data_IF_194257566695
#
_entry.id   IF_194257566695
#
_cell.length_a   1.000
_cell.length_b   1.000
_cell.length_c   1.000
_cell.angle_alpha   90.00
_cell.angle_beta   90.00
_cell.angle_gamma   90.00
#
_symmetry.space_group_name_H-M   'P 1'
#
loop_
_entity.id
_entity.type
_entity.pdbx_description
1 polymer ?
#
# COMPACT_ATOMS: atom_id res chain seq x y z
N UNK A 1 7.08 -2.56 -20.70
CA UNK A 1 5.91 -3.98 -20.37
C UNK A 1 5.02 -2.98 -20.12
N UNK A 2 3.77 -3.45 -20.46
CA UNK A 2 2.52 -3.05 -20.00
C UNK A 2 1.69 -3.51 -18.01
N UNK A 3 1.32 -2.71 -17.93
CA UNK A 3 0.77 -3.28 -16.20
C UNK A 3 0.24 -4.43 -16.49
N UNK A 4 -0.30 -5.02 -17.37
CA UNK A 4 -0.96 -6.28 -17.36
C UNK A 4 -0.20 -7.06 -17.39
N UNK A 5 1.11 -6.97 -17.96
CA UNK A 5 2.46 -7.83 -18.26
C UNK A 5 3.14 -8.17 -17.35
N UNK A 6 3.33 -6.53 -16.07
CA UNK A 6 4.11 -6.45 -15.22
C UNK A 6 3.14 -7.51 -13.80
N UNK A 7 1.86 -7.48 -13.96
CA UNK A 7 0.91 -7.93 -13.38
C UNK A 7 1.24 -9.78 -13.34
N UNK A 8 1.16 -10.40 -14.24
CA UNK A 8 1.14 -11.61 -14.72
C UNK A 8 2.57 -12.34 -14.65
N UNK A 9 3.62 -11.54 -14.97
CA UNK A 9 5.28 -11.74 -14.38
C UNK A 9 5.60 -11.62 -12.70
N UNK A 10 4.73 -10.64 -11.88
CA UNK A 10 5.39 -10.73 -10.65
C UNK A 10 4.95 -11.80 -10.02
N UNK A 11 6.24 -12.32 -8.97
CA UNK A 11 6.50 -13.32 -7.78
C UNK A 11 5.22 -12.55 -6.65
N UNK A 12 5.06 -13.51 -5.85
CA UNK A 12 4.20 -13.50 -4.57
C UNK A 12 4.41 -12.43 -3.83
N UNK A 13 5.54 -11.94 -4.02
CA UNK A 13 5.55 -10.67 -3.08
C UNK A 13 5.37 -9.53 -4.02
N UNK A 14 5.68 -9.00 -5.31
CA UNK A 14 5.54 -8.68 -6.22
C UNK A 14 3.74 -8.35 -6.41
N UNK A 15 3.22 -9.57 -6.25
CA UNK A 15 1.72 -9.54 -6.56
C UNK A 15 1.19 -8.72 -5.20
N UNK A 16 1.61 -9.17 -3.94
CA UNK A 16 0.86 -8.83 -2.38
C UNK A 16 1.35 -7.41 -2.52
N UNK A 17 2.50 -6.32 -2.88
CA UNK A 17 2.88 -5.31 -2.55
C UNK A 17 1.81 -4.31 -3.47
N UNK A 18 1.91 -5.45 -5.01
CA UNK A 18 0.99 -4.39 -5.94
C UNK A 18 -0.25 -3.91 -5.29
N UNK A 19 -1.04 -4.88 -4.89
CA UNK A 19 -1.98 -5.13 -4.63
C UNK A 19 -2.34 -4.23 -3.09
N UNK A 20 -1.42 -4.60 -2.23
CA UNK A 20 -1.42 -3.43 -1.31
C UNK A 20 -1.15 -1.68 -1.31
N UNK A 21 -0.14 -1.30 -2.18
CA UNK A 21 0.07 -0.52 -2.98
C UNK A 21 -1.20 0.13 -3.21
N UNK A 22 -2.32 -0.31 -4.39
CA UNK A 22 -3.63 0.33 -4.54
C UNK A 22 -4.30 0.43 -3.51
N UNK A 23 -4.12 -0.62 -2.32
CA UNK A 23 -5.06 -0.08 -1.41
C UNK A 23 -4.64 0.44 -0.34
N UNK A 24 -3.57 0.67 -0.15
CA UNK A 24 -2.67 2.04 0.91
C UNK A 24 -3.09 3.36 0.25
N UNK A 25 -3.26 3.61 -0.51
CA UNK A 25 -3.77 4.95 -1.26
C UNK A 25 -5.04 5.18 -1.63
N UNK A 26 -6.03 4.03 -0.92
CA UNK A 26 -7.57 3.99 -1.24
C UNK A 26 -8.05 4.15 0.75
N UNK A 27 -7.07 3.51 1.64
CA UNK A 27 -7.28 4.02 2.57
C UNK A 27 -7.81 5.32 3.39
N UNK A 28 -8.13 6.46 2.98
CA UNK A 28 -8.86 7.66 3.42
C UNK A 28 -10.42 7.57 3.17
N UNK A 29 -10.52 7.07 2.43
CA UNK A 29 -11.70 6.33 1.35
C UNK A 29 -12.46 5.55 2.33
N UNK A 30 -11.97 4.92 3.09
CA UNK A 30 -12.21 4.15 4.40
C UNK A 30 -12.12 4.76 6.04
N UNK A 31 -12.09 5.62 6.02
CA UNK A 31 -11.78 6.57 7.23
C UNK A 31 -10.50 5.80 7.97
N UNK A 32 -9.74 5.42 7.19
CA UNK A 32 -8.06 5.01 8.10
C UNK A 32 -7.37 6.07 8.13
N UNK A 33 -5.90 5.76 8.83
CA UNK A 33 -4.87 6.84 8.45
C UNK A 33 -4.04 6.10 7.52
N UNK A 34 -2.42 6.55 7.34
CA UNK A 34 -1.49 5.84 6.66
C UNK A 34 -0.62 4.91 6.99
N UNK A 35 -0.79 5.14 8.53
CA UNK A 35 -0.27 4.09 10.06
C UNK A 35 -1.29 2.62 9.38
N UNK A 36 -2.65 2.75 9.57
CA UNK A 36 -3.08 1.49 9.29
C UNK A 36 -2.39 0.07 8.73
N UNK A 37 -2.24 0.38 7.76
CA UNK A 37 -1.40 -0.64 6.68
C UNK A 37 -0.18 -0.76 7.07
N UNK A 38 0.56 -0.39 8.03
CA UNK A 38 2.10 -0.72 8.18
C UNK A 38 2.41 -1.93 8.85
N UNK A 39 1.49 -2.80 9.37
CA UNK A 39 1.75 -4.10 9.77
C UNK A 39 1.20 -5.24 8.99
N UNK A 40 0.55 -4.61 8.23
CA UNK A 40 0.53 -5.62 6.52
C UNK A 40 1.69 -5.60 5.93
N UNK A 41 2.09 -4.14 5.50
CA UNK A 41 3.26 -4.14 5.05
C UNK A 41 4.41 -4.71 5.97
N UNK A 42 4.46 -4.66 7.11
CA UNK A 42 5.77 -5.65 7.69
C UNK A 42 5.94 -7.15 7.57
N UNK A 43 4.35 -7.93 7.17
CA UNK A 43 4.20 -8.98 7.09
C UNK A 43 5.34 -9.56 5.59
N UNK A 44 5.26 -8.27 4.57
CA UNK A 44 6.08 -8.60 3.42
C UNK A 44 7.39 -8.42 3.16
N UNK A 45 7.76 -8.05 4.46
CA UNK A 45 9.49 -7.86 4.81
C UNK A 45 10.08 -9.55 4.38
N UNK A 46 11.48 -9.64 4.57
CA UNK A 46 11.94 -10.69 4.11
C UNK A 46 11.95 -11.31 6.05
N UNK A 47 12.17 -12.69 5.76
CA UNK A 47 12.02 -13.38 7.06
C UNK A 47 10.65 -13.02 7.65
N UNK A 48 9.43 -12.62 7.32
CA UNK A 48 8.45 -12.76 7.90
C UNK A 48 7.95 -14.14 7.90
N UNK A 49 6.85 -14.72 8.77
CA UNK A 49 6.42 -15.58 9.33
C UNK A 49 5.44 -15.95 7.83
N UNK A 50 5.16 -17.31 7.31
CA UNK A 50 4.08 -17.51 6.38
C UNK A 50 2.99 -16.73 7.07
N UNK A 51 2.73 -16.96 8.59
CA UNK A 51 1.30 -16.88 8.90
C UNK A 51 1.24 -15.66 9.69
N UNK A 52 2.20 -14.70 9.16
CA UNK A 52 2.40 -13.33 10.21
C UNK A 52 0.75 -12.47 8.87
N UNK A 53 0.78 -12.65 7.70
CA UNK A 53 0.00 -11.95 6.90
C UNK A 53 -1.49 -12.12 7.26
N UNK A 54 -2.06 -13.39 7.78
CA UNK A 54 -3.50 -13.44 7.33
C UNK A 54 -3.69 -13.15 9.03
N UNK A 55 -2.82 -13.04 9.92
CA UNK A 55 -3.76 -12.30 11.16
C UNK A 55 -3.34 -11.01 10.94
N UNK A 56 -2.93 -10.22 10.53
CA UNK A 56 -2.59 -8.77 10.28
C UNK A 56 -3.73 -8.30 9.02
N UNK A 57 -3.57 -9.04 8.08
CA UNK A 57 -5.22 -8.93 7.45
C UNK A 57 -6.29 -8.88 8.52
N UNK A 58 -6.40 -9.81 8.72
CA UNK A 58 -7.52 -9.51 10.04
C UNK A 58 -7.52 -8.67 11.12
N UNK A 59 -6.73 -8.09 11.30
CA UNK A 59 -6.52 -7.19 12.66
C UNK A 59 -7.06 -5.69 11.51
N UNK A 60 -6.06 -5.51 10.03
CA UNK A 60 -6.59 -4.19 9.42
C UNK A 60 -8.20 -4.03 9.41
N UNK A 61 -8.85 -5.31 8.75
CA UNK A 61 -10.42 -5.74 8.39
C UNK A 61 -10.75 -5.26 9.61
N UNK A 62 -11.00 -5.31 11.08
CA UNK A 62 -11.31 -5.29 11.86
C UNK A 62 -10.99 -3.86 12.44
N UNK A 63 -10.42 -3.05 12.06
CA UNK A 63 -10.14 -1.76 12.06
C UNK A 63 -11.00 -0.77 11.23
N UNK A 64 -10.39 -0.88 9.84
CA UNK A 64 -11.48 -0.55 9.20
C UNK A 64 -13.08 -0.72 8.80
N UNK A 65 -13.16 -1.71 9.28
CA UNK A 65 -14.65 -2.33 9.99
C UNK A 65 -15.49 -1.72 10.52
N UNK A 66 -14.88 -1.54 11.79
CA UNK A 66 -15.16 -0.67 12.91
C UNK A 66 -15.30 1.10 12.15
N UNK A 67 -14.96 1.55 11.41
CA UNK A 67 -15.35 2.83 10.64
C UNK A 67 -16.42 2.97 10.17
N UNK A 68 -16.74 1.89 9.45
CA UNK A 68 -17.92 1.83 8.76
C UNK A 68 -19.57 2.45 9.12
N UNK A 69 -19.87 2.38 10.04
CA UNK A 69 -21.14 2.17 10.77
C UNK A 69 -21.90 3.84 10.68
N UNK A 70 -21.47 4.51 9.69
CA UNK A 70 -22.07 5.32 9.11
C UNK A 70 -23.06 5.57 8.19
N UNK A 71 -24.08 6.00 7.96
CA UNK A 71 -25.57 5.99 7.22
C UNK A 71 -25.02 6.50 6.15
N UNK A 72 -24.80 6.29 4.86
CA UNK A 72 -24.66 6.74 3.30
C UNK A 72 -25.20 6.01 2.83
N UNK A 73 -25.70 6.38 1.56
CA UNK A 73 -25.80 5.20 0.25
C UNK A 73 -24.30 5.54 -0.31
N UNK A 74 -24.04 4.16 -0.46
CA UNK A 74 -22.71 4.08 -0.21
C UNK A 74 -21.84 4.75 -1.63
N UNK A 75 -20.95 5.36 -1.29
CA UNK A 75 -20.27 5.66 -2.81
C UNK A 75 -19.08 4.74 -3.36
N UNK A 76 -19.46 4.84 -4.26
CA UNK A 76 -18.99 3.79 -5.31
C UNK A 76 -17.50 3.86 -4.96
N UNK A 77 -16.73 4.36 -5.20
CA UNK A 77 -15.42 4.82 -4.40
C UNK A 77 -14.85 4.07 -3.30
N UNK A 78 -15.79 4.54 -2.34
CA UNK A 78 -15.87 4.16 -0.55
C UNK A 78 -16.34 2.30 -1.22
N UNK A 79 -16.85 1.58 -1.69
CA UNK A 79 -17.35 0.53 -2.18
C UNK A 79 -16.25 -1.21 -2.77
N UNK A 80 -15.27 0.25 -3.69
CA UNK A 80 -14.81 -0.46 -4.24
C UNK A 80 -13.31 -0.35 -3.32
N UNK A 81 -13.17 0.51 -2.86
CA UNK A 81 -11.93 0.29 -1.93
C UNK A 81 -12.01 -0.56 -0.59
N UNK A 82 -13.32 -0.80 -0.30
CA UNK A 82 -14.10 -2.06 0.92
C UNK A 82 -13.65 -3.24 0.12
N UNK A 83 -14.05 -3.20 -0.76
CA UNK A 83 -14.33 -4.58 -1.76
C UNK A 83 -12.61 -5.08 -1.91
N UNK A 84 -11.60 -4.43 -2.32
CA UNK A 84 -9.98 -4.01 -2.38
C UNK A 84 -9.67 -5.10 -1.22
N UNK A 85 -9.95 -4.44 0.23
CA UNK A 85 -9.56 -5.64 1.55
C UNK A 85 -10.51 -6.44 1.95
N UNK A 86 -11.62 -6.59 1.39
CA UNK A 86 -12.52 -7.87 2.11
C UNK A 86 -12.28 -8.96 1.33
N UNK A 87 -11.53 -8.52 -0.04
CA UNK A 87 -11.24 -10.11 -1.03
C UNK A 87 -9.76 -9.95 -0.81
N UNK A 88 -9.16 -9.42 -0.33
CA UNK A 88 -7.11 -10.30 0.29
C UNK A 88 -7.42 -10.92 0.70
N UNK A 89 -6.49 -12.13 0.20
CA UNK A 89 -6.43 -13.53 0.01
C UNK A 89 -5.79 -13.90 1.58
N UNK A 90 -6.42 -14.83 2.23
CA UNK A 90 -5.46 -14.95 3.57
C UNK A 90 -4.58 -15.65 3.36
N UNK A 91 -4.14 -16.13 2.17
CA UNK A 91 -3.08 -17.20 1.75
C UNK A 91 -1.92 -16.32 0.66
N UNK A 92 -0.71 -16.26 1.20
CA UNK A 92 0.01 -15.52 0.14
C UNK A 92 0.56 -16.17 -1.04
N UNK A 93 0.15 -16.80 -1.80
CA UNK A 93 0.12 -17.75 -3.03
C UNK A 93 -0.28 -16.88 -4.21
N UNK A 94 0.85 -17.10 -4.94
CA UNK A 94 0.85 -16.58 -7.04
C UNK A 94 -0.66 -16.76 -7.31
N UNK A 95 -1.49 -18.02 -6.60
CA UNK A 95 -2.79 -18.37 -7.77
C UNK A 95 -3.80 -17.59 -7.16
N UNK A 96 -3.65 -17.24 -5.95
CA UNK A 96 -5.12 -16.26 -4.98
C UNK A 96 -4.34 -14.58 -5.21
N UNK A 97 -3.18 -14.49 -5.08
CA UNK A 97 -2.65 -12.71 -5.14
C UNK A 97 -2.72 -12.13 -6.51
N UNK A 98 -2.55 -13.07 -7.40
CA UNK A 98 -2.74 -12.42 -9.04
C UNK A 98 -4.00 -11.82 -9.10
N UNK A 99 -5.38 -12.70 -9.47
CA UNK A 99 -6.41 -12.08 -9.50
C UNK A 99 -6.92 -10.77 -8.71
N UNK A 100 -6.50 -10.75 -7.46
CA UNK A 100 -6.58 -9.96 -6.40
C UNK A 100 -5.87 -8.21 -6.73
N UNK A 101 -4.65 -8.74 -7.02
CA UNK A 101 -3.98 -7.55 -7.38
C UNK A 101 -4.12 -7.18 -8.56
N UNK A 102 -4.76 -7.69 -9.68
CA UNK A 102 -5.17 -7.11 -11.19
C UNK A 102 -6.33 -6.26 -10.79
N UNK A 103 -7.71 -6.99 -10.01
CA UNK A 103 -8.77 -6.47 -9.02
C UNK A 103 -8.36 -5.28 -8.75
N UNK A 104 -7.27 -4.67 -7.98
CA UNK A 104 -6.81 -4.20 -6.96
C UNK A 104 -6.60 -3.00 -7.68
N UNK A 105 -6.03 -3.00 -9.13
CA UNK A 105 -5.22 -2.29 -9.84
C UNK A 105 -6.13 -1.67 -10.63
N UNK A 106 -7.50 -2.26 -11.22
CA UNK A 106 -8.58 -1.97 -11.74
C UNK A 106 -9.10 -0.99 -11.32
N UNK A 107 -10.03 -1.46 -9.86
CA UNK A 107 -11.03 -0.28 -8.34
C UNK A 107 -10.03 0.42 -8.22
N UNK A 108 -8.55 0.50 -8.06
CA UNK A 108 -7.74 1.57 -8.26
C UNK A 108 -7.92 2.65 -9.13
N UNK A 109 -8.06 2.72 -10.30
CA UNK A 109 -7.73 3.33 -11.52
C UNK A 109 -9.81 3.69 -11.36
N UNK A 110 -10.63 2.72 -11.40
CA UNK A 110 -12.01 3.59 -11.18
C UNK A 110 -12.70 4.45 -10.54
N UNK A 111 -11.63 4.31 -9.13
CA UNK A 111 -11.66 5.11 -8.15
C UNK A 111 -11.10 6.30 -8.27
N UNK A 112 -9.75 6.66 -8.81
CA UNK A 112 -8.79 7.84 -9.42
C UNK A 112 -10.24 8.52 -10.56
N UNK A 113 -10.99 7.53 -11.25
CA UNK A 113 -12.06 8.45 -12.58
C UNK A 113 -13.14 8.91 -11.80
N UNK A 114 -14.14 8.34 -10.59
CA UNK A 114 -14.87 8.77 -9.54
C UNK A 114 -14.45 10.19 -8.84
N UNK A 115 -13.45 9.90 -9.00
CA UNK A 115 -13.05 11.06 -7.91
C UNK A 115 -12.63 12.22 -8.52
N UNK A 116 -11.83 12.30 -10.06
CA UNK A 116 -11.99 13.22 -11.31
C UNK A 116 -13.27 13.83 -11.64
N UNK A 117 -14.58 13.21 -11.15
CA UNK A 117 -15.27 13.65 -11.99
C UNK A 117 -15.53 13.15 -13.14
N UNK A 118 -14.51 12.44 -13.63
CA UNK A 118 -14.90 11.62 -14.94
C UNK A 118 -15.71 10.82 -15.44
N UNK A 119 -16.32 9.98 -14.19
CA UNK A 119 -17.48 9.13 -14.21
C UNK A 119 -18.58 9.51 -14.78
N UNK A 120 -18.98 10.74 -14.44
CA UNK A 120 -20.13 11.55 -14.95
C UNK A 120 -20.28 11.82 -16.58
N UNK A 121 -19.16 11.61 -17.10
CA UNK A 121 -19.44 11.85 -18.82
C UNK A 121 -19.12 10.80 -19.61
N UNK A 122 -18.84 9.62 -19.49
CA UNK A 122 -18.89 8.61 -20.35
C UNK A 122 -20.41 7.77 -20.15
N UNK A 123 -20.74 7.41 -21.31
CA UNK A 123 -21.83 5.90 -20.96
C UNK A 123 -21.56 5.27 -20.71
N UNK A 124 -22.21 4.23 -19.72
CA UNK A 124 -21.66 2.97 -19.30
C UNK A 124 -21.78 1.65 -20.13
N UNK A 125 -22.49 2.07 -21.41
CA UNK A 125 -22.11 1.21 -22.51
C UNK A 125 -20.77 0.25 -23.40
N UNK A 126 -19.71 1.08 -22.76
CA UNK A 126 -18.27 0.84 -23.22
C UNK A 126 -17.24 0.47 -22.48
N UNK A 127 -17.34 -0.71 -20.94
CA UNK A 127 -17.13 -0.92 -20.39
C UNK A 127 -16.59 -2.32 -20.74
N UNK A 128 -15.07 -2.84 -20.19
CA UNK A 128 -14.28 -4.18 -19.99
C UNK A 128 -13.81 -4.45 -18.69
N UNK A 129 -14.63 -5.40 -18.21
CA UNK A 129 -13.63 -5.66 -17.02
C UNK A 129 -13.62 -4.04 -15.72
N UNK A 130 -15.04 -3.48 -15.73
CA UNK A 130 -15.34 -2.44 -15.05
C UNK A 130 -14.44 -0.96 -14.96
N UNK A 131 -13.73 -1.01 -16.02
CA UNK A 131 -12.91 0.33 -16.90
C UNK A 131 -13.83 0.46 -18.52
N UNK A 132 -14.17 1.82 -18.70
CA UNK A 132 -13.87 1.62 -20.14
C UNK A 132 -12.76 1.48 -20.91
N UNK A 133 -13.35 0.82 -22.07
CA UNK A 133 -12.60 0.33 -22.84
C UNK A 133 -11.09 1.16 -23.61
N UNK A 134 -11.46 1.87 -23.51
CA UNK A 134 -9.65 3.02 -23.83
C UNK A 134 -8.77 3.00 -22.50
N UNK A 135 -9.46 2.92 -21.64
CA UNK A 135 -8.18 2.58 -20.14
C UNK A 135 -7.55 1.17 -20.05
N UNK A 136 -8.86 0.59 -20.34
CA UNK A 136 -8.61 -1.10 -20.20
C UNK A 136 -6.92 -1.36 -21.03
N UNK A 137 -7.34 -1.29 -22.84
CA UNK A 137 -6.66 -0.72 -23.55
C UNK A 137 -5.20 -0.01 -22.83
N UNK A 138 -5.08 0.95 -22.50
CA UNK A 138 -3.92 1.67 -21.79
C UNK A 138 -2.95 0.69 -20.96
N UNK A 139 -3.66 0.14 -20.40
CA UNK A 139 -3.85 -0.24 -18.93
C UNK A 139 -2.52 -2.06 -19.94
N UNK A 140 -3.29 -2.65 -20.92
CA UNK A 140 -2.47 -3.72 -21.36
C UNK A 140 -1.44 -3.34 -22.70
N UNK A 141 -1.20 -1.97 -22.56
CA UNK A 141 0.17 -1.02 -23.03
C UNK A 141 -0.16 -1.13 -24.90
N UNK A 142 -1.65 -0.82 -24.65
CA UNK A 142 -2.56 -1.05 -26.37
C UNK A 142 -2.20 0.84 -26.42
N UNK A 143 -1.39 1.23 -27.33
CA UNK A 143 -1.70 2.87 -27.92
C UNK A 143 -2.58 2.85 -28.97
N UNK A 144 -4.03 3.70 -28.62
CA UNK A 144 -4.56 4.16 -30.00
C UNK A 144 -3.17 4.57 -31.17
N UNK A 145 -3.20 4.43 -32.63
CA UNK A 145 -2.29 4.61 -33.14
C UNK A 145 -2.22 6.48 -33.20
N UNK A 146 -1.53 7.11 -32.93
CA UNK A 146 -1.52 8.35 -32.40
C UNK A 146 -1.25 9.11 -31.43
N UNK A 147 -0.31 8.31 -30.46
CA UNK A 147 0.14 8.27 -29.56
C UNK A 147 -0.06 9.48 -28.00
N UNK A 148 -1.43 10.20 -28.07
CA UNK A 148 -1.75 10.42 -27.19
C UNK A 148 -3.00 9.57 -26.48
N UNK A 149 -2.61 9.84 -24.82
CA UNK A 149 -3.56 8.93 -23.73
C UNK A 149 -5.18 9.70 -23.83
N UNK A 150 -5.30 10.41 -25.16
CA UNK A 150 -7.06 10.60 -25.58
C UNK A 150 -8.28 10.02 -24.86
N UNK A 151 -8.88 10.80 -23.71
CA UNK A 151 -9.76 10.27 -22.98
C UNK A 151 -9.02 9.23 -21.57
N UNK A 152 -8.15 9.71 -21.12
CA UNK A 152 -7.57 9.37 -19.65
C UNK A 152 -7.32 10.85 -18.80
N UNK A 153 -8.12 10.57 -17.97
CA UNK A 153 -7.54 12.28 -17.46
C UNK A 153 -6.29 12.29 -16.99
N UNK A 154 -5.51 13.05 -16.38
CA UNK A 154 -4.31 13.39 -15.55
C UNK A 154 -4.22 12.50 -14.31
N UNK A 155 -5.55 12.84 -13.58
CA UNK A 155 -5.07 11.57 -12.43
C UNK A 155 -5.24 10.31 -12.72
N UNK A 156 -5.78 9.89 -13.49
CA UNK A 156 -5.89 8.44 -13.74
C UNK A 156 -4.24 7.98 -14.35
N UNK A 157 -3.88 9.13 -15.50
CA UNK A 157 -2.65 8.23 -16.03
C UNK A 157 -1.55 8.25 -14.70
N UNK A 158 -1.55 9.56 -13.54
CA UNK A 158 -0.56 10.09 -13.10
C UNK A 158 -0.50 8.26 -11.78
N UNK A 159 -1.91 7.85 -11.52
CA UNK A 159 -2.11 6.51 -10.70
C UNK A 159 -1.83 5.63 -12.05
N UNK A 160 -1.60 5.26 -12.84
CA UNK A 160 -1.31 4.13 -13.90
C UNK A 160 0.39 3.94 -13.84
N UNK A 161 0.77 5.36 -13.92
CA UNK A 161 2.28 5.63 -14.30
C UNK A 161 2.63 4.68 -12.34
N UNK A 162 1.90 5.27 -11.34
CA UNK A 162 2.77 4.66 -9.80
C UNK A 162 2.54 3.22 -10.08
N UNK A 163 1.32 2.37 -10.45
CA UNK A 163 0.95 1.48 -10.57
C UNK A 163 1.82 0.37 -11.34
N UNK A 164 2.58 1.03 -12.13
CA UNK A 164 3.97 0.55 -13.11
C UNK A 164 5.09 0.94 -12.38
N UNK A 165 5.45 2.01 -11.87
CA UNK A 165 6.56 2.13 -10.97
C UNK A 165 6.79 1.18 -9.81
N UNK A 166 6.04 1.07 -9.33
CA UNK A 166 5.99 -0.05 -7.72
C UNK A 166 6.07 -1.41 -8.59
N UNK A 167 5.67 -1.84 -10.05
CA UNK A 167 6.40 -3.27 -9.95
C UNK A 167 7.11 -3.10 -10.76
N UNK A 168 7.42 -2.04 -11.68
CA UNK A 168 9.30 -2.19 -12.15
C UNK A 168 10.50 -1.82 -11.19
N UNK A 169 9.99 -1.34 -9.61
CA UNK A 169 11.01 -1.38 -9.17
C UNK A 169 11.26 -2.76 -8.32
N UNK A 170 9.96 -3.63 -7.94
CA UNK A 170 10.20 -4.83 -7.23
C UNK A 170 10.89 -5.81 -8.48
N UNK A 171 10.68 -5.64 -9.90
CA UNK A 171 11.06 -6.78 -10.68
C UNK A 171 13.27 -6.36 -10.90
N UNK A 172 13.33 -5.20 -11.16
CA UNK A 172 14.91 -4.40 -10.91
C UNK A 172 15.57 -5.18 -9.98
N UNK A 173 14.47 -5.50 -8.67
CA UNK A 173 15.46 -5.93 -7.29
C UNK A 173 15.45 -7.48 -7.20
N UNK A 174 14.37 -7.94 -8.30
CA UNK A 174 14.63 -9.59 -8.13
C UNK A 174 13.90 -10.11 -6.44
N UNK A 175 14.68 -11.54 -6.20
CA UNK A 175 13.70 -11.99 -4.91
C UNK A 175 14.92 -11.41 -3.64
N UNK A 176 15.63 -10.42 -3.76
CA UNK A 176 16.98 -10.29 -2.93
C UNK A 176 17.12 -8.66 -2.56
N UNK A 177 16.34 -7.91 -3.42
CA UNK A 177 17.06 -6.54 -3.80
C UNK A 177 16.20 -5.21 -2.81
N UNK A 178 16.15 -5.97 -1.59
CA UNK A 178 16.07 -4.80 -0.21
C UNK A 178 17.48 -4.85 0.23
N UNK A 179 18.00 -5.31 -0.09
CA UNK A 179 19.93 -5.14 0.72
C UNK A 179 20.21 -4.36 0.91
N UNK A 180 19.72 -3.53 1.79
CA UNK A 180 20.71 -2.97 2.75
C UNK A 180 20.79 -1.15 1.99
N UNK A 181 19.93 -0.12 2.41
CA UNK A 181 20.34 1.31 2.64
C UNK A 181 21.15 1.44 3.87
N UNK A 182 21.86 0.87 4.11
CA UNK A 182 22.81 1.44 4.98
C UNK A 182 24.74 0.31 5.31
N UNK A 183 25.71 1.51 5.27
CA UNK A 183 26.93 1.63 5.52
C UNK A 183 28.10 1.33 4.33
N UNK A 184 28.70 1.43 4.16
CA UNK A 184 30.15 1.81 3.04
C UNK A 184 31.07 0.38 3.89
N UNK A 185 31.82 0.12 2.59
CA UNK A 185 33.02 -0.68 2.87
C UNK A 185 33.23 -1.15 1.44
N UNK A 186 34.57 -0.59 1.47
CA UNK A 186 35.57 -0.84 0.36
C UNK A 186 35.92 -1.80 0.52
N UNK A 187 36.32 -2.89 -0.20
CA UNK A 187 36.54 -4.01 -0.07
C UNK A 187 37.10 -5.03 -1.76
N UNK A 188 37.84 -4.57 -2.67
CA UNK A 188 37.52 -4.98 -4.38
C UNK A 188 38.78 -5.93 -3.45
N UNK A 189 38.96 -7.47 -4.09
CA UNK A 189 39.43 -7.93 -4.69
C UNK A 189 38.86 -9.00 -5.13
N UNK A 190 39.13 -10.05 -6.52
CA UNK A 190 40.47 -9.93 -7.77
C UNK A 190 39.82 -11.09 -8.37
N UNK A 191 40.46 -10.78 -9.75
CA UNK A 191 40.91 -11.57 -10.59
C UNK A 191 40.77 -11.31 -12.40
N UNK A 192 42.17 -10.56 -12.23
CA UNK A 192 42.72 -10.49 -14.15
C UNK A 192 43.82 -10.12 -14.05
N UNK A 193 44.37 -11.17 -15.30
CA UNK A 193 45.77 -11.50 -15.42
C UNK A 193 46.56 -10.14 -15.57
N UNK A 194 48.15 -10.25 -14.99
CA UNK A 194 49.53 -10.04 -15.99
C UNK A 194 49.67 -9.19 -16.66
N UNK A 195 50.20 -7.61 -17.32
CA UNK A 195 51.14 -7.20 -17.98
C UNK A 195 51.44 -5.94 -17.39
N UNK A 196 52.54 -5.64 -16.34
CA UNK A 196 54.04 -5.51 -16.71
C UNK A 196 54.55 -4.50 -17.32
N UNK A 197 55.44 -3.37 -16.10
CA UNK A 197 56.75 -2.66 -16.27
C UNK A 197 56.60 -1.90 -15.00
N UNK A 198 57.66 -1.12 -14.70
CA UNK A 198 58.80 -1.61 -13.14
C UNK A 198 59.26 -0.10 -12.49
N UNK A 199 58.87 -0.65 -11.20
CA UNK A 199 59.09 0.15 -9.82
C UNK A 199 60.08 1.44 -10.22
N UNK A 200 59.94 2.72 -9.40
CA UNK A 200 60.71 3.68 -8.90
C UNK A 200 60.42 3.91 -7.46
N UNK A 201 61.03 4.01 -6.36
CA UNK A 201 61.18 4.02 -4.89
C UNK A 201 61.16 5.15 -4.60
N UNK A 202 59.72 5.44 -3.55
CA UNK A 202 59.82 6.88 -2.70
C UNK A 202 59.28 6.18 -1.69
N UNK A 203 60.46 6.81 -0.57
CA UNK A 203 60.86 6.37 0.38
C UNK A 203 59.36 7.26 1.87
N UNK A 204 59.35 6.90 2.66
CA UNK A 204 58.94 7.36 3.86
C UNK A 204 57.62 8.33 3.94
N UNK A 205 56.65 8.00 4.89
CA UNK A 205 56.05 8.15 6.33
C UNK A 205 55.25 7.25 6.44
N UNK A 206 55.53 6.83 7.88
CA UNK A 206 54.65 5.95 9.08
C UNK A 206 53.63 7.24 10.04
N UNK A 207 53.11 6.61 10.79
CA UNK A 207 51.63 7.51 10.79
C UNK A 207 51.72 8.14 12.44
N UNK A 208 50.45 9.67 12.35
CA UNK A 208 50.05 9.74 13.56
C UNK A 208 48.78 9.18 14.13
N UNK A 209 48.63 8.54 15.45
CA UNK A 209 47.61 8.32 15.98
C UNK A 209 47.73 9.67 16.94
N UNK A 210 46.00 9.90 17.33
CA UNK A 210 46.50 10.16 19.15
C UNK A 210 44.69 8.86 19.62
N UNK A 211 45.04 8.39 20.36
CA UNK A 211 44.50 8.38 21.77
C UNK A 211 43.24 8.20 22.12
N UNK A 212 42.41 7.45 22.82
CA UNK A 212 42.38 7.21 23.80
C UNK A 212 41.22 7.85 24.61
N UNK A 213 40.56 6.87 25.51
CA UNK A 213 39.25 6.95 26.16
C UNK A 213 39.43 8.19 27.46
N UNK A 214 38.47 8.14 27.75
CA UNK A 214 38.36 7.49 29.15
C UNK A 214 36.59 7.48 29.31
N UNK A 215 36.66 6.18 30.09
CA UNK A 215 34.98 5.91 30.41
C UNK A 215 34.44 6.22 31.87
N UNK A 216 33.09 5.86 32.16
CA UNK A 216 32.26 6.18 33.76
C UNK A 216 31.27 6.90 33.74
N UNK A 217 29.92 6.51 33.90
CA UNK A 217 29.65 5.60 35.28
C UNK A 217 28.49 6.20 35.34
N UNK A 218 27.18 4.87 35.69
CA UNK A 218 26.63 4.79 36.47
C UNK A 218 25.34 5.02 36.35
N UNK A 219 24.03 3.89 36.30
CA UNK A 219 22.84 4.09 36.51
C UNK A 219 22.77 4.04 38.31
N UNK A 220 21.55 4.07 39.07
CA UNK A 220 20.45 3.08 39.16
C UNK A 220 19.07 4.07 39.31
N UNK A 221 18.12 2.86 39.38
CA UNK A 221 16.81 2.96 40.12
C UNK A 221 15.37 3.09 39.35
N UNK A 222 14.89 2.45 38.96
CA UNK A 222 14.06 1.34 39.83
C UNK A 222 12.99 2.53 40.97
N UNK A 223 11.83 2.22 40.90
CA UNK A 223 10.32 2.44 41.87
C UNK A 223 9.27 1.66 41.54
N UNK A 224 8.81 0.66 42.33
CA UNK A 224 7.68 -0.15 42.43
C UNK A 224 6.23 0.62 42.72
N UNK A 225 5.97 0.39 41.78
CA UNK A 225 4.45 0.31 42.33
C UNK A 225 2.86 0.69 42.57
N UNK A 226 1.96 0.49 42.83
CA UNK A 226 0.80 -0.64 42.78
C UNK A 226 0.02 -0.31 41.75
N UNK A 227 -0.90 -1.31 41.14
CA UNK A 227 -1.80 -2.18 41.65
C UNK A 227 -3.12 -1.94 42.52
N UNK A 228 -3.77 -1.94 41.44
CA UNK A 228 -5.48 -1.86 41.70
C UNK A 228 -6.07 -2.85 40.50
N UNK A 229 -6.58 -3.64 41.27
CA UNK A 229 -7.83 -4.87 40.35
C UNK A 229 -9.14 -4.49 40.76
N UNK A 230 -10.02 -5.47 40.06
CA UNK A 230 -10.97 -5.14 39.24
C UNK A 230 -12.50 -5.17 39.60
N UNK A 231 -13.29 -4.27 39.37
CA UNK A 231 -15.07 -4.47 39.80
C UNK A 231 -15.86 -5.48 38.49
N UNK A 232 -16.20 -6.18 39.14
CA UNK A 232 -17.42 -6.99 38.33
C UNK A 232 -18.31 -6.05 38.89
N UNK A 233 -19.50 -6.53 38.04
CA UNK A 233 -21.41 -6.23 38.13
C UNK A 233 -21.62 -6.39 36.80
N UNK A 234 -22.28 -7.53 35.91
CA UNK A 234 -23.84 -8.63 36.48
C UNK A 234 -24.67 -7.88 36.09
N UNK A 235 -25.41 -8.04 34.77
CA UNK A 235 -27.11 -8.01 34.81
C UNK A 235 -27.23 -7.19 33.42
N UNK A 236 -28.05 -7.39 32.24
CA UNK A 236 -29.25 -8.80 32.21
C UNK A 236 -30.17 -8.50 31.98
N UNK A 237 -30.67 -9.43 30.61
CA UNK A 237 -32.10 -9.30 29.92
C UNK A 237 -32.05 -8.56 28.66
N UNK A 238 -32.27 -9.18 27.74
CA UNK A 238 -33.24 -8.89 26.72
C UNK A 238 -34.47 -8.71 26.85
N UNK A 239 -35.07 -8.74 25.82
CA UNK A 239 -35.74 -7.92 24.85
C UNK A 239 -36.97 -7.29 24.68
N UNK A 240 -37.64 -5.97 23.63
CA UNK A 240 -38.47 -5.28 23.45
C UNK A 240 -38.76 -5.21 21.85
N UNK A 241 -39.77 -5.81 21.00
CA UNK A 241 -40.27 -5.29 19.37
C UNK A 241 -40.65 -4.13 19.13
N UNK A 242 -39.77 -4.06 18.27
CA UNK A 242 -41.78 -3.26 17.56
C UNK A 242 -41.82 -1.67 17.03
N UNK A 243 -41.78 -1.03 15.82
CA UNK A 243 -42.41 -0.25 15.16
C UNK A 243 -41.98 1.32 15.12
N UNK A 244 -42.54 1.77 13.46
CA UNK A 244 -42.76 2.91 13.45
C UNK A 244 -41.28 3.57 12.73
N UNK A 245 -41.05 4.23 11.89
CA UNK A 245 -41.09 4.63 10.62
C UNK A 245 -41.97 6.07 10.73
N UNK A 246 -41.23 6.94 10.40
CA UNK A 246 -40.34 8.72 10.40
C UNK A 246 -39.66 8.88 9.23
N UNK A 247 -41.02 9.32 8.03
CA UNK A 247 -40.54 10.25 7.30
C UNK A 247 -40.39 11.39 7.75
N UNK A 248 -38.60 11.55 7.62
CA UNK A 248 -38.73 13.33 7.85
C UNK A 248 -38.59 14.15 6.49
N UNK A 249 -39.04 14.67 6.08
CA UNK A 249 -39.33 15.93 5.16
C UNK A 249 -38.39 17.04 5.52
N UNK A 250 -37.48 17.46 4.95
CA UNK A 250 -36.41 18.12 5.66
C UNK A 250 -36.46 19.54 4.58
N UNK A 251 -37.31 20.06 5.04
CA UNK A 251 -37.63 21.54 3.85
C UNK A 251 -36.18 22.38 4.10
N UNK A 252 -35.94 22.54 2.72
CA UNK A 252 -34.87 23.87 2.20
C UNK A 252 -34.51 24.62 3.12
N UNK A 253 -34.31 25.45 3.80
CA UNK A 253 -33.98 26.88 4.15
C UNK A 253 -32.58 27.42 3.57
N UNK A 254 -32.20 27.69 2.30
CA UNK A 254 -31.34 28.50 1.89
C UNK A 254 -31.10 29.56 3.16
N UNK A 255 -29.77 29.71 3.41
CA UNK A 255 -29.45 31.41 3.65
C UNK A 255 -27.84 31.64 3.19
N UNK A 256 -28.02 32.68 2.21
CA UNK A 256 -26.73 33.49 1.73
C UNK A 256 -25.91 34.09 2.64
N UNK A 257 -24.39 33.92 2.57
CA UNK A 257 -23.63 34.54 3.00
C UNK A 257 -22.74 35.21 1.70
N UNK A 258 -22.78 36.28 1.95
CA UNK A 258 -21.68 37.10 1.11
C UNK A 258 -20.39 37.70 1.85
N UNK A 259 -19.41 37.10 1.58
CA UNK A 259 -18.73 38.22 1.58
C UNK A 259 -17.30 37.97 0.58
#
# INVERSE_FOLDING_TARGET
MSLVELIAQADERGLAVSGLACLDRCVPLLGGDDEVLRPLWASLAEGAGPDDWAGRLEEVRGKLGAAADGDGDGDEAVALARRMLTTAPARRSAAELRPWADACSVAALRIHRLLDGAAARDDDADQVGGLPRALHAARAGESPAGGRTEGVSPLVAAEMRRQVAVLERLSAHGPAGLRGGAGGGDGGAAGAARRGVPAQPQEGLRPSRPAAAPRRTAAPRRCDGPGVEPGRSRGGSAPVAGSRGNRVTKRFTGTLLKV
#
